data_IF_900100862347
#
_entry.id   IF_900100862347
#
_cell.length_a   1.000
_cell.length_b   1.000
_cell.length_c   1.000
_cell.angle_alpha   90.00
_cell.angle_beta   90.00
_cell.angle_gamma   90.00
#
_symmetry.space_group_name_H-M   'P 1'
#
loop_
_entity.id
_entity.type
_entity.pdbx_description
1 polymer ?
#
# COMPACT_ATOMS: atom_id res chain seq x y z
N UNK A 1 -17.56 15.66 11.78
CA UNK A 1 -17.98 17.07 10.95
C UNK A 1 -18.52 17.73 12.06
N UNK A 2 -19.66 17.24 12.89
CA UNK A 2 -20.38 17.53 13.88
C UNK A 2 -19.48 19.44 14.16
N UNK A 3 -20.09 20.28 13.98
CA UNK A 3 -19.38 21.54 14.74
C UNK A 3 -18.98 22.22 13.59
N UNK A 4 -18.72 22.15 12.72
CA UNK A 4 -17.64 22.96 11.46
C UNK A 4 -19.34 23.95 11.07
N UNK A 5 -18.73 25.30 10.93
CA UNK A 5 -20.18 26.35 10.28
C UNK A 5 -19.72 26.31 8.85
N UNK A 6 -18.58 25.62 7.77
CA UNK A 6 -18.65 25.71 6.78
C UNK A 6 -17.97 23.92 5.82
N UNK A 7 -18.84 23.22 5.88
CA UNK A 7 -18.72 21.92 5.23
C UNK A 7 -18.01 21.47 4.13
N UNK A 8 -18.46 22.97 3.35
CA UNK A 8 -17.84 22.48 1.40
C UNK A 8 -16.47 22.77 1.56
N UNK A 9 -15.33 23.02 2.60
CA UNK A 9 -14.27 23.04 2.50
C UNK A 9 -13.25 22.07 3.45
N UNK A 10 -14.36 21.31 3.85
CA UNK A 10 -13.80 19.73 4.57
C UNK A 10 -13.71 18.66 3.97
N UNK A 11 -12.49 18.50 3.73
CA UNK A 11 -11.77 17.34 3.58
C UNK A 11 -10.47 16.17 4.20
N UNK A 12 -10.69 15.55 3.96
CA UNK A 12 -9.01 14.41 4.19
C UNK A 12 -8.38 14.74 2.98
N UNK A 13 -6.95 14.53 3.96
CA UNK A 13 -5.98 14.05 2.86
C UNK A 13 -5.12 13.12 3.60
N UNK A 14 -4.76 11.89 3.16
CA UNK A 14 -3.71 10.64 3.69
C UNK A 14 -2.57 10.94 2.82
N UNK A 15 -1.92 10.79 3.59
CA UNK A 15 0.02 10.76 3.34
C UNK A 15 0.50 9.57 4.04
N UNK A 16 1.66 9.41 2.88
CA UNK A 16 2.50 8.47 3.18
C UNK A 16 3.83 8.30 3.90
N UNK A 17 4.04 7.79 4.36
CA UNK A 17 5.42 7.65 5.33
C UNK A 17 6.45 6.97 4.91
N UNK A 18 7.48 7.83 4.97
CA UNK A 18 7.75 8.71 5.28
C UNK A 18 7.33 10.21 4.44
N UNK A 19 6.45 10.95 4.63
CA UNK A 19 5.89 11.77 3.87
C UNK A 19 7.13 12.85 3.13
N UNK A 20 8.08 12.81 3.64
CA UNK A 20 9.11 13.95 2.63
C UNK A 20 9.61 13.11 1.62
N UNK A 21 9.49 11.64 1.35
CA UNK A 21 10.09 10.96 0.73
C UNK A 21 9.52 10.74 -0.43
N UNK A 22 7.89 10.20 0.20
CA UNK A 22 6.95 9.49 -0.42
C UNK A 22 5.89 10.57 -1.32
N UNK A 23 5.69 10.66 -2.36
CA UNK A 23 5.18 11.71 -2.92
C UNK A 23 4.02 11.97 -2.69
N UNK A 24 3.21 10.59 -2.74
CA UNK A 24 1.56 10.23 -2.60
C UNK A 24 0.54 11.12 -1.89
N UNK A 25 -0.45 11.41 -2.21
CA UNK A 25 -1.51 12.12 -1.27
C UNK A 25 -2.66 11.73 -1.94
N UNK A 26 -3.38 11.37 -0.98
CA UNK A 26 -4.65 10.92 -1.62
C UNK A 26 -5.93 11.87 -0.43
N UNK A 27 -6.24 12.73 -1.87
CA UNK A 27 -7.88 13.76 -1.20
C UNK A 27 -8.91 13.05 -1.46
N UNK A 28 -9.91 12.83 -0.35
CA UNK A 28 -10.80 12.52 -0.27
C UNK A 28 -11.37 13.38 0.48
N UNK A 29 -13.30 13.57 -0.54
CA UNK A 29 -14.20 14.70 -0.20
C UNK A 29 -15.37 13.89 0.98
N UNK A 30 -16.03 14.91 1.70
CA UNK A 30 -17.23 14.38 1.89
C UNK A 30 -18.49 14.78 1.38
N UNK A 31 -19.63 13.97 1.53
CA UNK A 31 -20.99 14.50 0.58
C UNK A 31 -21.02 16.35 0.44
N UNK A 32 -20.51 16.65 1.64
CA UNK A 32 -20.61 18.50 1.61
C UNK A 32 -19.70 18.94 1.13
N UNK A 33 -18.72 18.40 0.62
CA UNK A 33 -17.28 19.10 0.13
C UNK A 33 -17.69 19.61 -1.51
N UNK A 34 -17.18 20.72 -1.46
CA UNK A 34 -17.15 21.37 -2.87
C UNK A 34 -16.04 20.76 -3.92
N UNK A 35 -16.32 20.53 -5.04
CA UNK A 35 -15.16 20.25 -6.19
C UNK A 35 -14.32 21.39 -6.41
N UNK A 36 -14.39 23.14 -6.06
CA UNK A 36 -13.46 23.89 -5.56
C UNK A 36 -12.41 23.49 -4.84
N UNK A 37 -12.81 23.18 -3.64
CA UNK A 37 -12.34 22.58 -1.97
C UNK A 37 -10.90 21.80 -2.59
N UNK A 38 -11.65 20.67 -3.31
CA UNK A 38 -11.19 19.38 -3.55
C UNK A 38 -10.02 20.22 -4.58
N UNK A 39 -10.45 20.80 -6.32
CA UNK A 39 -9.06 21.01 -6.87
C UNK A 39 -8.30 21.84 -6.54
N UNK A 40 -8.43 23.01 -5.85
CA UNK A 40 -7.51 23.58 -4.39
C UNK A 40 -6.50 22.72 -3.90
N UNK A 41 -7.36 21.56 -3.21
CA UNK A 41 -6.02 20.98 -2.34
C UNK A 41 -5.28 20.13 -2.74
N UNK A 42 -5.75 19.61 -4.09
CA UNK A 42 -4.89 18.45 -5.31
C UNK A 42 -3.93 19.65 -5.83
N UNK A 43 -4.12 21.24 -6.36
CA UNK A 43 -3.42 22.07 -6.70
C UNK A 43 -2.46 22.35 -5.92
N UNK A 44 -2.50 22.78 -4.68
CA UNK A 44 -1.79 23.21 -3.06
C UNK A 44 -0.65 21.99 -3.07
N UNK A 45 -0.98 20.63 -3.28
CA UNK A 45 0.08 19.42 -2.82
C UNK A 45 0.89 19.51 -4.33
N UNK A 46 0.26 19.48 -5.16
CA UNK A 46 0.80 19.14 -6.74
C UNK A 46 2.22 20.57 -6.97
N UNK A 47 1.41 21.89 -6.43
CA UNK A 47 2.43 23.12 -6.10
C UNK A 47 3.77 22.97 -5.05
N UNK A 48 3.64 21.86 -4.44
CA UNK A 48 4.54 21.71 -3.35
C UNK A 48 5.56 20.39 -3.54
N UNK A 49 5.01 19.85 -4.89
CA UNK A 49 5.73 18.67 -5.47
C UNK A 49 5.43 17.52 -4.75
N UNK A 50 4.38 17.34 -4.93
CA UNK A 50 3.22 15.99 -4.50
C UNK A 50 2.75 15.65 -5.47
N UNK A 51 2.12 14.15 -5.42
CA UNK A 51 1.24 13.57 -6.62
C UNK A 51 -0.06 13.25 -5.71
N UNK A 52 -0.91 14.06 -6.14
CA UNK A 52 -2.16 14.10 -5.45
C UNK A 52 -3.31 13.57 -5.92
N UNK A 53 -3.94 12.75 -5.44
CA UNK A 53 -5.24 12.33 -6.46
C UNK A 53 -6.37 12.27 -5.91
N UNK A 54 -7.17 12.23 -6.47
CA UNK A 54 -8.52 12.40 -6.07
C UNK A 54 -9.33 11.13 -5.42
N UNK A 55 -9.75 10.53 -4.65
CA UNK A 55 -10.31 9.44 -4.03
C UNK A 55 -11.86 10.11 -4.14
N UNK A 56 -12.59 9.77 -5.04
CA UNK A 56 -14.32 10.03 -5.04
C UNK A 56 -15.16 9.54 -3.94
N UNK A 57 -15.12 8.63 -3.22
CA UNK A 57 -15.60 7.96 -1.97
C UNK A 57 -15.06 7.81 -0.70
N UNK A 58 -15.12 8.32 -0.06
CA UNK A 58 -14.10 8.01 1.60
C UNK A 58 -14.71 6.56 1.71
N UNK A 59 -13.86 5.82 1.71
CA UNK A 59 -13.47 4.25 1.98
C UNK A 59 -12.82 3.77 2.75
N UNK A 60 -12.92 2.89 3.66
CA UNK A 60 -11.68 2.09 4.79
C UNK A 60 -10.35 1.99 4.10
N UNK A 61 -9.36 2.97 4.33
CA UNK A 61 -7.96 2.13 3.90
C UNK A 61 -7.74 2.96 2.09
N UNK A 62 -8.41 4.14 1.67
CA UNK A 62 -8.33 4.69 0.84
C UNK A 62 -8.27 4.13 -0.14
N UNK A 63 -7.51 4.06 -1.48
CA UNK A 63 -6.65 3.41 -2.26
C UNK A 63 -5.73 2.46 -2.24
N UNK A 64 -4.40 3.47 -1.74
CA UNK A 64 -3.11 2.64 -1.77
C UNK A 64 -3.09 1.41 -0.70
N UNK A 65 -3.34 1.93 0.25
CA UNK A 65 -3.80 0.64 1.73
C UNK A 65 -4.49 -0.11 1.16
N UNK A 66 -5.57 -0.02 0.80
CA UNK A 66 -6.62 -1.27 0.13
C UNK A 66 -5.47 -2.58 -0.91
N UNK A 67 -5.03 -2.27 -1.57
CA UNK A 67 -4.20 -2.44 -2.52
C UNK A 67 -3.22 -3.20 -1.61
N UNK A 68 -2.44 -2.53 -0.87
CA UNK A 68 -1.10 -3.10 -0.37
C UNK A 68 -1.90 -4.40 0.69
N UNK A 69 -3.07 -3.78 1.70
CA UNK A 69 -3.20 -4.91 2.36
C UNK A 69 -4.30 -6.46 1.66
N UNK A 70 -4.37 -6.28 0.36
CA UNK A 70 -4.95 -7.37 -0.49
C UNK A 70 -3.73 -8.27 -1.15
N UNK A 71 -2.78 -7.94 -1.15
CA UNK A 71 -1.15 -8.13 -1.59
C UNK A 71 -0.57 -9.10 0.11
N UNK A 72 -0.84 -8.21 1.13
CA UNK A 72 -0.30 -8.63 2.39
C UNK A 72 -1.30 -9.90 2.63
N UNK A 73 -2.71 -9.83 2.31
CA UNK A 73 -3.53 -11.03 2.83
C UNK A 73 -3.30 -12.37 2.39
N UNK A 74 -2.97 -12.17 1.30
CA UNK A 74 -2.35 -13.36 0.24
C UNK A 74 -0.96 -13.43 0.57
N UNK A 75 0.07 -12.77 0.98
CA UNK A 75 1.11 -13.13 1.46
C UNK A 75 1.64 -13.64 2.90
N UNK A 76 0.79 -13.76 3.90
CA UNK A 76 0.46 -14.21 4.80
C UNK A 76 -0.31 -15.26 4.66
N UNK A 77 -1.05 -15.65 4.04
CA UNK A 77 -1.73 -16.94 3.42
C UNK A 77 -0.72 -17.80 2.83
N UNK A 78 -0.23 -17.39 2.32
CA UNK A 78 0.81 -18.05 1.50
C UNK A 78 1.82 -19.28 2.91
N UNK A 79 2.10 -17.81 3.67
CA UNK A 79 3.58 -18.52 5.04
C UNK A 79 2.58 -19.64 5.89
N UNK A 80 0.95 -18.50 6.12
CA UNK A 80 -0.41 -19.47 7.32
C UNK A 80 -0.32 -20.76 6.78
N UNK A 81 -0.68 -21.44 5.05
CA UNK A 81 -0.48 -22.31 4.70
C UNK A 81 0.24 -23.29 4.59
N UNK A 82 1.42 -23.28 4.82
CA UNK A 82 3.26 -23.79 4.08
C UNK A 82 3.55 -24.10 3.44
N UNK A 83 3.48 -23.05 2.13
CA UNK A 83 3.36 -23.38 0.69
C UNK A 83 4.58 -22.41 0.70
N UNK A 84 5.20 -21.76 1.36
CA UNK A 84 6.47 -21.21 1.53
C UNK A 84 6.40 -20.39 3.03
N UNK A 85 8.25 -20.14 3.23
CA UNK A 85 8.13 -19.08 3.69
C UNK A 85 8.48 -17.59 3.98
N UNK A 86 8.25 -16.90 4.39
CA UNK A 86 8.16 -15.34 4.55
C UNK A 86 9.38 -14.93 3.62
N UNK A 87 10.70 -15.57 3.91
CA UNK A 87 11.93 -14.93 3.33
C UNK A 87 11.76 -15.25 1.80
N UNK A 88 11.15 -16.30 1.30
CA UNK A 88 10.49 -16.76 -0.07
C UNK A 88 9.51 -15.86 -1.05
N UNK A 89 8.58 -15.27 -0.01
CA UNK A 89 7.46 -14.69 -0.68
C UNK A 89 8.13 -12.88 -0.83
N UNK A 90 9.24 -12.76 0.21
CA UNK A 90 10.01 -11.27 -0.01
C UNK A 90 10.47 -11.63 -1.10
N UNK A 91 11.44 -12.30 -1.34
CA UNK A 91 12.42 -12.36 -2.87
C UNK A 91 10.87 -12.85 -4.06
N UNK A 92 9.75 -13.56 -4.01
CA UNK A 92 9.53 -13.17 -5.71
C UNK A 92 9.15 -11.87 -5.43
N UNK A 93 8.70 -11.65 -4.95
CA UNK A 93 7.89 -10.41 -4.72
C UNK A 93 8.52 -9.02 -5.65
N UNK A 94 9.84 -9.06 -4.88
CA UNK A 94 11.68 -8.59 -4.85
C UNK A 94 11.89 -8.41 -6.44
N UNK A 95 11.58 -9.70 -6.65
CA UNK A 95 12.35 -10.23 -7.80
C UNK A 95 11.72 -10.70 -9.12
N UNK A 96 10.19 -10.26 -9.04
CA UNK A 96 9.29 -10.76 -10.12
C UNK A 96 8.65 -9.02 -10.28
N UNK A 97 7.40 -8.75 -10.62
CA UNK A 97 6.45 -8.17 -11.08
C UNK A 97 6.65 -6.77 -10.02
N UNK A 98 7.08 -6.91 -8.79
CA UNK A 98 7.33 -5.99 -7.75
C UNK A 98 8.46 -5.12 -7.96
N UNK A 99 9.21 -5.01 -9.20
CA UNK A 99 10.73 -3.86 -9.99
C UNK A 99 9.89 -3.58 -10.77
N UNK A 100 8.68 -3.76 -10.83
CA UNK A 100 7.90 -2.50 -12.21
C UNK A 100 6.82 -1.59 -11.71
N UNK A 101 6.63 -1.93 -10.47
CA UNK A 101 5.50 -1.35 -10.01
C UNK A 101 5.52 -0.10 -10.05
N UNK A 102 6.89 0.57 -9.68
CA UNK A 102 7.04 2.14 -9.69
C UNK A 102 6.66 2.50 -11.17
N UNK A 103 6.65 1.57 -12.11
CA UNK A 103 7.17 2.37 -13.12
C UNK A 103 5.75 1.94 -14.34
N UNK A 104 4.43 1.26 -13.76
CA UNK A 104 3.66 0.05 -14.29
C UNK A 104 2.78 0.20 -13.40
N UNK A 105 1.89 0.88 -13.24
CA UNK A 105 0.54 0.57 -12.65
C UNK A 105 -0.09 -1.00 -13.01
N UNK A 106 -0.98 -1.54 -11.82
CA UNK A 106 -1.71 -2.91 -12.20
C UNK A 106 -2.60 -3.12 -13.25
N UNK A 107 -3.44 -1.56 -13.70
CA UNK A 107 -4.21 -1.62 -14.60
C UNK A 107 -3.48 -1.30 -15.67
N UNK A 108 -2.52 -0.57 -15.96
CA UNK A 108 -2.30 -0.27 -16.81
C UNK A 108 -1.00 -1.73 -17.55
N UNK A 109 -0.70 -2.60 -16.83
CA UNK A 109 -0.01 -4.18 -16.93
C UNK A 109 -1.47 -4.86 -17.40
N UNK A 110 -2.67 -4.63 -16.96
CA UNK A 110 -3.38 -5.86 -17.28
C UNK A 110 -3.92 -5.55 -19.09
N UNK A 111 -3.94 -3.82 -18.98
CA UNK A 111 -3.94 -3.66 -20.64
C UNK A 111 -2.86 -4.00 -21.31
N UNK A 112 -1.36 -3.95 -21.09
CA UNK A 112 -0.64 -4.49 -22.03
C UNK A 112 -0.66 -5.77 -22.22
N UNK A 113 -0.88 -6.43 -21.02
CA UNK A 113 -0.63 -8.14 -21.41
C UNK A 113 -2.06 -8.47 -22.09
N UNK A 114 -3.09 -7.72 -22.04
CA UNK A 114 -4.47 -7.81 -23.12
C UNK A 114 -5.32 -8.58 -21.51
N UNK A 115 -6.70 -7.45 -21.76
CA UNK A 115 -7.64 -7.98 -20.68
C UNK A 115 -7.97 -9.25 -20.93
N UNK A 116 -8.64 -9.88 -21.93
CA UNK A 116 -8.63 -11.43 -22.29
C UNK A 116 -7.85 -12.50 -21.34
N UNK A 117 -6.36 -11.97 -21.45
CA UNK A 117 -5.57 -13.08 -20.80
C UNK A 117 -5.66 -12.75 -19.23
N UNK A 118 -5.82 -11.56 -18.93
CA UNK A 118 -5.90 -10.86 -17.90
C UNK A 118 -7.58 -11.90 -16.96
N UNK A 119 -8.47 -11.65 -17.51
CA UNK A 119 -9.59 -12.53 -17.39
C UNK A 119 -9.52 -14.07 -16.84
N UNK A 120 -8.47 -14.82 -18.46
CA UNK A 120 -8.54 -16.41 -18.25
C UNK A 120 -7.68 -16.46 -16.88
N UNK A 121 -6.53 -15.58 -16.55
CA UNK A 121 -6.10 -16.18 -15.44
C UNK A 121 -6.66 -15.83 -14.17
N UNK A 122 -7.59 -14.83 -13.91
CA UNK A 122 -8.50 -14.38 -12.83
C UNK A 122 -9.48 -15.67 -12.69
N UNK A 123 -10.14 -16.60 -13.47
CA UNK A 123 -10.85 -17.73 -13.28
C UNK A 123 -10.41 -18.71 -12.62
N UNK A 124 -8.73 -18.52 -12.99
CA UNK A 124 -7.93 -19.77 -12.38
C UNK A 124 -7.46 -19.30 -10.76
N UNK A 125 -6.78 -18.32 -10.64
CA UNK A 125 -5.99 -17.85 -9.59
C UNK A 125 -7.21 -17.47 -8.27
N UNK A 126 -8.17 -16.61 -8.76
CA UNK A 126 -9.20 -15.68 -7.82
C UNK A 126 -9.37 -16.71 -6.92
N UNK A 127 -10.33 -17.78 -7.41
CA UNK A 127 -10.58 -19.20 -6.81
C UNK A 127 -9.81 -19.46 -5.49
N UNK A 128 -8.25 -19.61 -6.07
CA UNK A 128 -7.58 -20.32 -5.03
C UNK A 128 -6.41 -19.20 -4.31
N UNK A 129 -6.74 -18.02 -4.08
CA UNK A 129 -6.13 -17.10 -3.66
C UNK A 129 -6.96 -16.79 -1.82
N UNK A 130 -6.67 -15.94 -1.19
CA UNK A 130 -7.02 -16.02 0.23
C UNK A 130 -7.67 -14.55 0.19
N UNK A 131 -9.01 -14.92 0.44
CA UNK A 131 -10.54 -14.15 0.18
C UNK A 131 -11.21 -13.61 2.07
N UNK A 132 -10.63 -14.22 3.01
CA UNK A 132 -11.50 -14.18 4.35
C UNK A 132 -11.32 -12.45 4.72
N UNK A 133 -12.91 -12.36 5.12
CA UNK A 133 -13.46 -11.07 5.66
C UNK A 133 -12.80 -10.68 6.89
N UNK A 134 -11.57 -10.53 7.25
CA UNK A 134 -10.52 -10.68 8.51
C UNK A 134 -9.39 -10.71 8.54
N UNK A 135 -8.59 -10.14 9.53
CA UNK A 135 -7.09 -10.83 9.73
C UNK A 135 -6.74 -12.05 9.97
N UNK A 136 -5.77 -12.59 9.26
CA UNK A 136 -5.18 -13.76 9.57
C UNK A 136 -5.30 -14.30 10.95
N UNK A 137 -5.36 -15.70 11.49
CA UNK A 137 -5.62 -16.15 12.67
C UNK A 137 -3.86 -16.46 12.99
N UNK A 138 -3.08 -17.03 12.06
CA UNK A 138 -1.50 -16.99 12.37
C UNK A 138 -1.06 -15.73 12.52
N UNK A 139 -1.78 -14.39 11.74
CA UNK A 139 -0.97 -13.13 12.17
C UNK A 139 -1.46 -12.97 13.70
N UNK A 140 -3.39 -13.25 14.01
CA UNK A 140 -3.21 -13.12 15.31
C UNK A 140 -2.63 -13.74 16.59
N UNK A 141 -2.16 -14.93 15.97
CA UNK A 141 -1.55 -16.13 16.80
C UNK A 141 0.33 -15.14 17.03
N UNK A 142 0.64 -14.67 16.21
CA UNK A 142 2.14 -13.64 16.27
C UNK A 142 2.10 -12.66 17.27
N UNK A 143 1.08 -11.97 17.26
CA UNK A 143 0.25 -11.01 17.91
C UNK A 143 0.60 -11.05 19.43
N UNK A 144 -0.11 -12.67 20.14
CA UNK A 144 -0.72 -13.15 21.31
C UNK A 144 0.81 -13.55 21.75
N UNK A 145 1.92 -14.41 21.00
CA UNK A 145 2.79 -14.27 21.20
C UNK A 145 4.14 -13.54 21.40
N UNK A 146 3.75 -11.78 21.39
CA UNK A 146 4.55 -11.23 21.59
C UNK A 146 5.76 -11.29 20.40
N UNK A 147 5.48 -11.44 19.29
CA UNK A 147 6.02 -11.61 17.85
C UNK A 147 5.94 -10.69 17.31
N UNK A 148 5.89 -9.16 17.39
CA UNK A 148 6.14 -7.72 17.27
C UNK A 148 6.68 -6.95 15.97
N UNK A 149 7.52 -8.00 15.08
CA UNK A 149 8.47 -7.64 14.22
C UNK A 149 9.30 -7.23 14.84
N UNK A 150 9.76 -5.80 14.60
CA UNK A 150 11.30 -5.07 14.33
C UNK A 150 11.11 -4.55 15.75
N UNK A 151 9.93 -4.47 16.78
CA UNK A 151 9.83 -3.78 18.20
C UNK A 151 10.21 -5.01 19.17
N UNK A 152 10.24 -6.45 18.80
CA UNK A 152 10.18 -7.35 19.53
C UNK A 152 11.61 -8.55 19.34
N UNK A 153 12.28 -7.93 17.87
CA UNK A 153 13.54 -8.69 17.06
C UNK A 153 12.72 -9.79 16.59
N UNK A 154 11.52 -10.12 16.76
CA UNK A 154 10.53 -11.26 15.94
C UNK A 154 9.14 -11.20 15.48
N UNK A 155 8.77 -11.32 14.20
CA UNK A 155 7.42 -11.61 13.60
C UNK A 155 7.44 -12.65 12.94
N UNK A 156 7.28 -12.28 11.59
CA UNK A 156 7.22 -13.25 10.31
C UNK A 156 8.75 -13.84 10.01
N UNK A 157 9.99 -13.08 10.41
CA UNK A 157 10.87 -13.55 10.76
C UNK A 157 11.47 -13.27 11.97
N UNK A 158 13.02 -14.01 12.22
CA UNK A 158 13.47 -13.40 13.20
C UNK A 158 14.55 -12.13 12.80
N UNK A 159 14.75 -11.11 13.41
CA UNK A 159 15.90 -9.96 12.95
C UNK A 159 16.77 -9.72 14.43
N UNK A 160 17.95 -9.86 13.70
CA UNK A 160 19.39 -9.29 14.88
C UNK A 160 19.04 -7.24 14.68
N UNK A 161 19.27 -6.59 15.60
CA UNK A 161 19.40 -5.24 15.10
C UNK A 161 20.49 -4.88 13.90
N UNK A 162 21.17 -5.87 13.29
CA UNK A 162 22.09 -5.30 12.17
C UNK A 162 20.80 -5.36 11.19
N UNK A 163 20.29 -6.63 10.99
CA UNK A 163 19.31 -6.66 10.08
C UNK A 163 18.27 -5.13 9.71
N UNK A 164 17.95 -5.83 10.87
CA UNK A 164 17.02 -4.38 11.44
C UNK A 164 17.29 -3.07 10.31
N UNK A 165 18.44 -2.46 11.03
CA UNK A 165 19.09 -1.69 10.37
C UNK A 165 19.52 -1.40 8.88
N UNK A 166 19.80 -2.50 8.43
CA UNK A 166 20.57 -2.64 6.79
C UNK A 166 18.85 -2.60 5.96
N UNK A 167 17.80 -2.86 6.78
CA UNK A 167 16.72 -2.78 6.08
C UNK A 167 16.21 -1.32 5.91
N UNK A 168 16.56 -0.71 6.89
CA UNK A 168 15.80 0.39 7.39
C UNK A 168 16.80 2.19 6.44
N UNK A 169 18.10 1.24 6.46
CA UNK A 169 19.41 1.91 5.25
C UNK A 169 19.13 1.94 3.96
N UNK A 170 18.16 0.74 3.56
CA UNK A 170 18.25 -0.38 2.21
C UNK A 170 16.48 0.51 1.60
N UNK A 171 15.65 0.84 2.42
CA UNK A 171 14.46 1.57 2.26
C UNK A 171 14.06 2.85 1.88
N UNK A 172 15.50 3.90 3.36
CA UNK A 172 15.29 5.20 3.11
C UNK A 172 16.54 5.48 1.81
N UNK A 173 17.79 4.79 1.45
CA UNK A 173 18.34 4.93 0.10
C UNK A 173 17.56 4.85 -0.68
N UNK A 174 16.29 3.77 -1.22
CA UNK A 174 16.24 3.74 -2.36
C UNK A 174 14.64 4.99 -2.69
N UNK A 175 14.10 5.40 -1.44
CA UNK A 175 13.39 6.57 -1.67
C UNK A 175 13.87 7.15 -1.93
N UNK A 176 14.93 8.10 -1.09
CA UNK A 176 15.99 9.28 -1.57
C UNK A 176 16.08 9.50 -3.23
N UNK A 177 16.62 7.75 -3.63
CA UNK A 177 17.13 8.18 -4.97
C UNK A 177 15.77 8.18 -6.04
N UNK A 178 14.44 7.62 -5.81
CA UNK A 178 13.51 7.68 -6.43
C UNK A 178 13.11 9.13 -6.70
N UNK A 179 13.23 9.57 -5.22
CA UNK A 179 12.54 11.04 -5.36
C UNK A 179 13.60 11.91 -6.01
N UNK A 180 14.64 11.77 -6.72
CA UNK A 180 15.72 12.54 -7.50
C UNK A 180 15.49 12.53 -8.63
N UNK A 181 14.93 10.80 -9.27
CA UNK A 181 14.64 10.54 -10.10
C UNK A 181 13.50 11.20 -10.74
N UNK A 182 12.98 11.78 -10.30
CA UNK A 182 10.98 12.38 -10.24
C UNK A 182 11.19 13.72 -10.66
N UNK A 183 12.01 14.44 -10.29
CA UNK A 183 12.54 15.98 -10.39
C UNK A 183 13.92 16.48 -11.27
#
# INVERSE_FOLDING_TARGET
>A
MQGLRDRTRALGTHWWNPPFLVPLVEVTGTQWTSADAVARTIALHEAVGKTAVHVKRDVPGFVGNRLQHALWREAISLVENGICDAETVDTVIKSSFGRRLAVLGPLENADLVGTDLTLAIHRTVLPAIESRAGPSHYLEALVAAGKLGFKSGQGFRTWTAREQAAVRARVLAHLKKARMDDG
#
